data_IF_145175729582
#
_entry.id   IF_145175729582
#
_cell.length_a   1.000
_cell.length_b   1.000
_cell.length_c   1.000
_cell.angle_alpha   90.00
_cell.angle_beta   90.00
_cell.angle_gamma   90.00
#
_symmetry.space_group_name_H-M   'P 1'
#
loop_
_entity.id
_entity.type
_entity.pdbx_description
1 polymer ?
#
# COMPACT_ATOMS: atom_id res chain seq x y z
N UNK A 1 -3.82 23.50 22.18
CA UNK A 1 -4.19 24.48 20.83
C UNK A 1 -4.46 23.81 19.98
N UNK A 2 -6.01 24.85 19.33
CA UNK A 2 -6.77 24.50 18.44
C UNK A 2 -5.77 25.19 17.26
N UNK A 3 -4.64 23.77 16.38
CA UNK A 3 -4.46 24.50 14.83
C UNK A 3 -5.38 24.98 14.17
N UNK A 4 -5.73 26.48 13.85
CA UNK A 4 -6.45 26.29 12.16
C UNK A 4 -6.00 26.26 11.42
N UNK A 5 -6.34 25.30 10.36
CA UNK A 5 -6.31 24.93 9.54
C UNK A 5 -6.25 25.98 8.52
N UNK A 6 -5.47 26.54 8.25
CA UNK A 6 -5.11 27.89 7.17
C UNK A 6 -5.47 27.31 5.54
N UNK A 7 -6.55 27.72 4.92
CA UNK A 7 -6.67 27.37 3.59
C UNK A 7 -5.74 28.09 2.74
N UNK A 8 -5.14 27.26 1.24
CA UNK A 8 -4.82 27.86 0.54
C UNK A 8 -5.58 28.80 -0.33
N UNK A 9 -5.42 30.05 -0.35
CA UNK A 9 -5.74 31.48 -0.72
C UNK A 9 -6.49 30.64 -2.24
N UNK A 10 -7.77 31.32 -2.37
CA UNK A 10 -8.76 30.95 -2.99
C UNK A 10 -8.74 31.07 -4.77
N UNK A 11 -7.47 31.55 -4.89
CA UNK A 11 -6.48 31.95 -5.97
C UNK A 11 -5.58 30.48 -6.70
N UNK A 12 -5.23 29.50 -5.44
CA UNK A 12 -5.02 28.14 -6.05
C UNK A 12 -5.77 27.22 -6.35
N UNK A 13 -6.74 27.49 -5.87
CA UNK A 13 -7.91 26.16 -6.01
C UNK A 13 -8.90 26.46 -7.70
N UNK A 14 -8.20 27.58 -8.65
CA UNK A 14 -9.50 26.96 -9.78
C UNK A 14 -9.11 26.30 -11.08
N UNK A 15 -7.72 25.90 -11.02
CA UNK A 15 -7.64 24.16 -11.72
C UNK A 15 -7.48 23.40 -10.89
N UNK A 16 -7.04 23.19 -9.58
CA UNK A 16 -6.71 21.46 -9.07
C UNK A 16 -7.54 21.39 -8.57
N UNK A 17 -7.75 20.40 -7.90
CA UNK A 17 -9.00 19.09 -7.14
C UNK A 17 -7.80 19.10 -6.02
N UNK A 18 -8.78 19.22 -4.45
CA UNK A 18 -7.96 18.81 -3.46
C UNK A 18 -8.86 17.26 -3.66
N UNK A 19 -7.39 16.38 -3.27
CA UNK A 19 -7.41 15.03 -3.21
C UNK A 19 -7.57 14.40 -2.07
N UNK A 20 -6.54 14.70 -0.63
CA UNK A 20 -6.15 14.44 0.49
C UNK A 20 -6.16 15.31 0.97
N UNK A 21 -6.26 15.76 2.82
CA UNK A 21 -5.96 16.08 3.70
C UNK A 21 -5.15 15.67 4.94
N UNK A 22 -4.12 16.12 5.89
CA UNK A 22 -3.77 15.50 7.21
C UNK A 22 -3.54 17.00 7.95
N UNK A 23 -4.84 16.88 8.81
CA UNK A 23 -4.95 18.37 9.58
C UNK A 23 -4.08 18.59 10.47
N UNK A 24 -3.17 17.21 10.93
CA UNK A 24 -2.22 17.39 12.07
C UNK A 24 -0.89 18.22 11.55
N UNK A 25 -0.55 17.58 9.67
CA UNK A 25 0.48 17.64 9.65
C UNK A 25 -0.17 19.42 8.48
N UNK A 26 -0.85 20.16 9.09
CA UNK A 26 -1.58 21.31 8.20
C UNK A 26 -1.07 21.20 6.48
N UNK A 27 -1.43 19.70 5.89
CA UNK A 27 -1.06 19.25 4.81
C UNK A 27 -2.33 18.78 3.74
N UNK A 28 -2.40 19.07 2.88
CA UNK A 28 -3.19 18.97 1.79
C UNK A 28 -2.42 18.67 0.24
N UNK A 29 -2.71 17.72 -0.77
CA UNK A 29 -2.57 17.32 -1.70
C UNK A 29 -3.46 17.51 -2.75
N UNK A 30 -3.02 18.24 -3.41
CA UNK A 30 -3.93 19.20 -5.03
C UNK A 30 -3.09 17.84 -5.70
N UNK A 31 -4.08 18.09 -7.20
CA UNK A 31 -3.83 17.66 -8.93
C UNK A 31 -4.89 18.16 -9.52
N UNK A 32 -4.04 17.83 -10.98
CA UNK A 32 -5.45 17.83 -11.83
C UNK A 32 -5.92 16.65 -12.64
N UNK A 33 -6.74 16.45 -13.17
CA UNK A 33 -7.11 15.33 -13.84
C UNK A 33 -6.98 16.01 -15.50
N UNK A 34 -6.46 14.42 -15.92
CA UNK A 34 -5.94 14.66 -17.22
C UNK A 34 -6.03 13.27 -17.68
N UNK A 35 -7.17 13.00 -18.15
CA UNK A 35 -7.49 11.59 -18.98
C UNK A 35 -8.03 10.57 -17.89
N UNK A 36 -7.14 9.37 -17.84
CA UNK A 36 -7.42 8.45 -16.65
C UNK A 36 -7.12 8.80 -15.01
N UNK A 37 -5.90 9.72 -15.35
CA UNK A 37 -5.07 9.89 -13.92
C UNK A 37 -5.36 11.51 -13.31
N UNK A 38 -4.86 11.75 -12.30
CA UNK A 38 -4.67 12.94 -11.43
C UNK A 38 -3.14 12.60 -11.78
N UNK A 39 -3.05 14.22 -12.34
CA UNK A 39 -1.20 14.65 -12.68
C UNK A 39 -0.99 16.10 -11.76
N UNK A 40 0.71 15.96 -12.22
CA UNK A 40 1.35 17.65 -11.86
C UNK A 40 0.23 17.83 -10.78
N UNK A 41 0.77 17.13 -9.19
CA UNK A 41 0.18 17.32 -8.23
C UNK A 41 1.32 18.46 -7.47
N UNK A 42 0.59 19.28 -6.53
CA UNK A 42 0.87 20.62 -5.04
C UNK A 42 0.39 19.83 -3.98
N UNK A 43 1.50 19.67 -3.60
CA UNK A 43 1.89 19.35 -1.87
C UNK A 43 1.87 20.69 -0.92
N UNK A 44 0.95 21.10 -0.41
CA UNK A 44 0.66 22.27 0.53
C UNK A 44 1.21 21.49 1.99
N UNK A 45 2.55 22.24 2.58
CA UNK A 45 2.47 21.75 4.18
C UNK A 45 2.94 23.12 4.98
N UNK A 46 2.35 23.38 5.58
CA UNK A 46 2.60 24.51 6.67
C UNK A 46 2.53 25.43 5.61
N UNK A 47 2.43 26.06 4.83
CA UNK A 47 2.02 27.73 4.13
C UNK A 47 3.41 27.41 2.69
N UNK A 48 3.73 25.97 2.80
CA UNK A 48 5.02 25.47 1.76
C UNK A 48 4.00 25.31 1.00
N UNK A 49 4.33 25.48 -0.47
CA UNK A 49 3.81 24.52 -1.76
C UNK A 49 4.80 24.23 -2.38
N UNK A 50 4.96 23.15 -2.69
CA UNK A 50 5.74 21.98 -3.53
C UNK A 50 5.06 21.25 -4.83
N UNK A 51 5.77 21.26 -5.69
CA UNK A 51 5.16 21.06 -7.14
C UNK A 51 5.53 19.62 -7.66
N UNK A 52 5.17 18.98 -7.72
CA UNK A 52 5.60 17.57 -7.99
C UNK A 52 4.86 16.85 -9.45
N UNK A 53 5.52 17.60 -10.48
CA UNK A 53 4.65 17.53 -12.06
C UNK A 53 4.82 15.79 -12.30
N UNK A 54 5.98 15.14 -12.05
CA UNK A 54 6.18 13.85 -12.14
C UNK A 54 5.42 13.14 -11.56
N UNK A 55 4.60 13.76 -10.76
CA UNK A 55 3.75 12.37 -9.71
C UNK A 55 2.75 12.14 -10.72
N UNK A 56 1.92 10.97 -10.14
CA UNK A 56 0.89 10.24 -11.17
C UNK A 56 -0.11 9.51 -10.14
N UNK A 57 -1.17 9.45 -10.14
CA UNK A 57 -2.72 8.51 -9.44
C UNK A 57 -3.29 8.33 -10.23
N UNK A 58 -3.80 6.86 -10.23
CA UNK A 58 -5.23 6.83 -10.69
C UNK A 58 -5.91 7.65 -10.85
N UNK A 59 -7.47 8.10 -11.66
CA UNK A 59 -8.34 8.58 -10.93
C UNK A 59 -9.52 7.87 -10.53
N UNK A 60 -9.21 6.59 -10.76
CA UNK A 60 -10.57 5.76 -10.04
C UNK A 60 -10.56 6.06 -8.25
N UNK A 61 -11.83 6.24 -7.90
CA UNK A 61 -11.73 6.40 -6.26
C UNK A 61 -11.41 5.48 -5.90
N UNK A 62 -11.64 4.31 -6.03
CA UNK A 62 -11.18 2.99 -4.75
C UNK A 62 -9.43 3.15 -4.82
N UNK A 63 -9.01 3.84 -5.51
CA UNK A 63 -6.96 3.85 -5.67
C UNK A 63 -6.88 5.19 -5.38
N UNK A 64 -7.76 6.23 -4.62
CA UNK A 64 -6.82 7.73 -4.91
C UNK A 64 -6.29 7.48 -4.14
N UNK A 65 -5.16 8.90 -4.00
CA UNK A 65 -3.77 9.12 -3.01
C UNK A 65 -4.34 8.63 -1.56
N UNK A 66 -3.21 8.15 -0.84
CA UNK A 66 -3.24 8.29 0.75
C UNK A 66 -2.22 9.57 1.11
N UNK A 67 -2.40 9.93 2.35
CA UNK A 67 -2.06 10.59 2.88
C UNK A 67 -1.63 10.23 4.52
N UNK A 68 -0.58 9.57 4.95
CA UNK A 68 -0.39 9.16 6.43
C UNK A 68 0.22 10.03 6.93
N UNK A 69 0.21 10.31 8.00
CA UNK A 69 1.33 11.13 9.17
C UNK A 69 1.76 10.61 10.62
N UNK A 70 2.71 9.83 10.15
CA UNK A 70 3.39 8.61 11.49
C UNK A 70 4.94 8.37 11.33
N UNK A 71 5.40 8.67 13.07
CA UNK A 71 6.92 8.74 12.98
C UNK A 71 7.62 7.01 12.70
N UNK A 72 7.91 6.99 11.63
CA UNK A 72 8.34 5.81 10.59
C UNK A 72 10.00 5.87 10.75
N UNK A 73 10.71 6.57 11.30
CA UNK A 73 12.15 6.66 11.35
C UNK A 73 12.41 6.32 12.62
N UNK A 74 11.44 6.97 13.65
CA UNK A 74 12.07 6.20 15.10
C UNK A 74 12.74 7.54 16.00
N UNK A 75 12.40 9.21 15.05
CA UNK A 75 12.93 9.93 15.54
C UNK A 75 12.10 10.96 17.00
N UNK A 76 10.91 10.39 16.81
CA UNK A 76 10.05 11.09 17.61
C UNK A 76 9.25 12.27 16.91
N UNK A 77 9.55 12.76 15.57
CA UNK A 77 8.93 13.30 14.93
C UNK A 77 7.96 12.59 13.43
N UNK A 78 6.87 12.91 13.43
CA UNK A 78 5.60 12.36 12.11
C UNK A 78 6.16 12.55 11.23
N UNK A 79 6.18 11.76 10.21
CA UNK A 79 6.53 11.76 8.40
C UNK A 79 5.14 11.91 8.08
N UNK A 80 5.52 12.48 7.31
CA UNK A 80 4.31 13.25 6.30
C UNK A 80 4.30 11.59 4.92
N UNK A 81 3.62 10.52 4.50
CA UNK A 81 3.90 9.88 3.50
C UNK A 81 2.47 9.86 2.73
N UNK A 82 2.98 9.27 1.70
CA UNK A 82 2.27 9.63 0.04
C UNK A 82 2.29 8.81 -0.80
N UNK A 83 1.03 7.67 -0.54
CA UNK A 83 0.96 6.48 -1.81
C UNK A 83 0.30 6.92 -2.49
N UNK A 84 0.81 7.12 -3.61
CA UNK A 84 0.59 7.23 -4.82
C UNK A 84 0.07 5.91 -5.87
N UNK A 85 -1.12 5.80 -6.17
CA UNK A 85 -1.38 4.28 -7.23
C UNK A 85 -1.16 4.31 -8.88
N UNK A 86 -0.13 3.98 -9.22
CA UNK A 86 0.42 4.58 -10.46
C UNK A 86 -0.11 3.21 -11.65
N UNK A 87 -0.95 1.98 -10.96
CA UNK A 87 -1.44 1.31 -11.67
C UNK A 87 -2.41 0.27 -11.34
N UNK A 88 -3.60 0.29 -12.10
CA UNK A 88 -4.21 -0.89 -11.23
C UNK A 88 -5.33 -1.94 -12.34
N UNK A 89 -6.00 -2.78 -11.73
CA UNK A 89 -6.58 -3.75 -12.35
C UNK A 89 -6.98 -4.98 -11.92
N UNK A 90 -7.57 -6.33 -12.84
CA UNK A 90 -7.75 -7.23 -12.48
C UNK A 90 -6.32 -8.18 -12.13
N UNK A 91 -6.22 -8.31 -10.72
CA UNK A 91 -4.93 -8.76 -10.25
C UNK A 91 -3.47 -8.04 -10.52
N UNK A 92 -3.67 -6.47 -10.59
CA UNK A 92 -2.47 -5.19 -11.03
C UNK A 92 -2.84 -4.76 -9.77
N UNK A 93 -1.82 -4.16 -8.83
CA UNK A 93 -1.64 -2.86 -8.03
C UNK A 93 -0.39 -2.54 -8.02
N UNK A 94 0.17 -1.62 -8.64
CA UNK A 94 1.05 -0.67 -8.64
C UNK A 94 1.02 0.72 -7.76
N UNK A 95 2.24 0.34 -6.58
CA UNK A 95 1.97 1.74 -6.13
C UNK A 95 3.69 2.40 -5.73
N UNK A 96 3.74 3.92 -5.38
CA UNK A 96 4.91 4.62 -5.46
C UNK A 96 4.21 5.50 -3.75
N UNK A 97 5.54 5.31 -3.12
CA UNK A 97 5.76 5.68 -1.66
C UNK A 97 6.52 7.22 -1.97
N UNK A 98 6.27 8.04 -1.46
CA UNK A 98 6.72 9.50 -1.09
C UNK A 98 6.87 9.86 0.36
N UNK A 99 8.26 9.93 0.69
CA UNK A 99 8.23 10.19 2.50
C UNK A 99 8.63 12.08 3.03
N UNK A 100 8.12 12.71 3.99
CA UNK A 100 8.44 13.58 3.84
C UNK A 100 9.16 13.79 5.61
N UNK A 101 10.02 14.09 5.73
CA UNK A 101 9.97 14.02 7.55
C UNK A 101 9.68 15.23 8.13
N UNK A 102 9.19 14.89 9.13
CA UNK A 102 9.02 16.33 9.85
C UNK A 102 10.33 17.04 10.55
N UNK A 103 9.71 18.52 10.64
CA UNK A 103 10.86 19.16 11.55
C UNK A 103 11.24 20.39 10.19
N UNK A 104 10.54 21.20 10.74
CA UNK A 104 10.80 22.93 9.32
C UNK A 104 9.62 22.27 8.06
N UNK A 105 10.82 22.36 6.64
CA UNK A 105 9.71 22.59 5.22
C UNK A 105 9.51 21.05 4.79
N UNK A 106 9.28 20.07 5.70
CA UNK A 106 8.82 18.96 5.01
C UNK A 106 9.75 18.58 3.58
N UNK A 107 11.04 18.15 4.27
CA UNK A 107 11.79 17.68 3.22
C UNK A 107 11.53 16.21 2.47
N UNK A 108 11.62 16.22 1.18
CA UNK A 108 11.09 14.52 0.44
C UNK A 108 12.69 14.19 0.92
N UNK A 109 12.42 12.47 1.28
CA UNK A 109 13.76 11.43 0.83
C UNK A 109 13.26 10.08 0.32
N UNK A 110 14.23 10.15 -0.04
CA UNK A 110 14.25 8.81 -1.51
C UNK A 110 13.59 7.56 -0.48
N UNK A 111 12.81 6.67 -1.51
CA UNK A 111 12.92 5.54 -0.95
C UNK A 111 13.03 4.56 -1.96
N UNK A 112 14.52 3.57 -1.83
CA UNK A 112 14.61 2.95 -2.49
C UNK A 112 13.41 2.01 -3.60
N UNK A 113 13.70 2.13 -4.92
CA UNK A 113 12.62 1.17 -5.66
C UNK A 113 12.62 -0.35 -5.27
N UNK A 114 11.47 -0.63 -4.41
CA UNK A 114 11.15 -1.86 -4.67
C UNK A 114 11.22 -3.30 -5.19
N UNK A 115 10.95 -2.97 -6.76
CA UNK A 115 11.54 -3.67 -7.90
C UNK A 115 12.64 -3.79 -8.27
N UNK A 116 13.69 -2.80 -7.92
CA UNK A 116 15.14 -3.37 -8.02
C UNK A 116 15.43 -4.12 -7.01
N UNK A 117 14.88 -3.78 -5.64
CA UNK A 117 15.23 -4.67 -4.75
C UNK A 117 15.08 -6.04 -4.74
N UNK A 118 13.92 -6.30 -5.17
CA UNK A 118 13.26 -7.46 -5.47
C UNK A 118 14.32 -8.56 -6.59
N UNK A 119 14.31 -7.47 -7.68
CA UNK A 119 15.37 -8.10 -9.21
C UNK A 119 16.61 -8.40 -8.47
N UNK A 120 17.13 -7.59 -7.43
CA UNK A 120 18.26 -8.17 -6.65
C UNK A 120 18.59 -9.11 -5.85
N UNK A 121 17.42 -9.33 -5.02
CA UNK A 121 17.81 -9.76 -3.59
C UNK A 121 16.83 -10.98 -4.12
N UNK A 122 15.73 -11.33 -4.86
CA UNK A 122 14.90 -12.42 -4.51
C UNK A 122 15.03 -13.02 -6.10
N UNK A 123 15.04 -14.40 -5.96
CA UNK A 123 15.17 -15.46 -6.52
C UNK A 123 14.07 -16.72 -6.62
N UNK A 124 13.33 -16.55 -7.73
CA UNK A 124 12.06 -17.58 -7.99
C UNK A 124 12.56 -19.18 -8.78
N UNK A 125 11.85 -20.11 -8.69
CA UNK A 125 11.73 -21.16 -9.32
C UNK A 125 9.99 -21.86 -8.97
N UNK A 126 9.66 -22.01 -10.48
CA UNK A 126 8.09 -22.32 -10.10
C UNK A 126 7.99 -23.85 -11.10
N UNK A 127 7.42 -24.68 -10.62
CA UNK A 127 6.82 -26.07 -10.89
C UNK A 127 5.35 -26.23 -10.41
N UNK A 128 4.54 -27.31 -11.51
CA UNK A 128 3.23 -27.18 -11.05
C UNK A 128 3.06 -27.53 -9.40
N UNK A 129 4.20 -28.46 -9.33
CA UNK A 129 3.96 -29.00 -7.05
C UNK A 129 4.97 -28.14 -6.84
N UNK A 130 5.49 -27.36 -6.94
CA UNK A 130 6.56 -26.52 -6.02
C UNK A 130 6.76 -25.35 -6.32
N UNK A 131 7.24 -24.13 -5.67
CA UNK A 131 7.92 -22.88 -5.58
C UNK A 131 8.78 -22.83 -5.01
N UNK A 132 9.75 -22.42 -5.07
CA UNK A 132 11.15 -22.12 -4.31
C UNK A 132 11.55 -20.98 -4.10
N UNK A 133 11.38 -20.06 -3.35
CA UNK A 133 11.64 -18.58 -3.02
C UNK A 133 13.34 -18.37 -2.47
N UNK A 134 13.78 -17.83 -2.75
CA UNK A 134 15.03 -17.58 -2.23
C UNK A 134 15.52 -16.27 -1.86
N UNK A 135 15.85 -15.89 -0.99
CA UNK A 135 15.79 -14.28 -0.18
C UNK A 135 17.16 -14.44 0.53
N UNK A 136 18.57 -13.75 0.01
CA UNK A 136 19.51 -13.18 0.92
C UNK A 136 20.02 -14.74 0.97
N UNK A 137 20.28 -15.62 0.00
CA UNK A 137 20.59 -17.05 0.14
C UNK A 137 19.63 -18.01 1.26
N UNK A 138 18.76 -17.90 1.55
CA UNK A 138 17.92 -18.46 2.50
C UNK A 138 16.62 -19.08 1.82
N UNK A 139 16.67 -20.16 1.07
CA UNK A 139 15.37 -20.47 0.81
C UNK A 139 14.40 -21.21 1.34
N UNK A 140 13.12 -20.74 1.28
CA UNK A 140 11.60 -21.19 1.21
C UNK A 140 11.58 -21.95 0.20
N UNK A 141 10.86 -23.42 0.53
CA UNK A 141 9.98 -24.45 -0.21
C UNK A 141 8.87 -24.07 0.11
N UNK A 142 7.66 -23.95 -1.02
CA UNK A 142 5.93 -23.87 -0.47
C UNK A 142 6.00 -25.25 -1.79
N UNK A 143 4.52 -25.82 -0.75
CA UNK A 143 4.01 -27.37 -1.81
C UNK A 143 3.03 -26.22 -2.92
N UNK A 144 2.85 -26.35 -4.09
CA UNK A 144 1.55 -25.74 -4.91
C UNK A 144 0.41 -26.31 -4.67
N UNK A 145 0.35 -27.01 -4.46
CA UNK A 145 -0.59 -28.12 -4.57
C UNK A 145 -1.68 -27.94 -3.69
N UNK A 146 -1.33 -27.45 -2.55
CA UNK A 146 -1.65 -27.38 -1.12
C UNK A 146 -2.87 -25.64 -0.92
N UNK A 147 -2.70 -24.83 -2.66
CA UNK A 147 -3.57 -23.99 -2.93
C UNK A 147 -4.72 -24.41 -3.49
N UNK A 148 -4.36 -25.61 -4.42
CA UNK A 148 -5.77 -26.42 -5.01
C UNK A 148 -6.03 -25.56 -6.31
N UNK A 149 -5.07 -24.84 -6.60
CA UNK A 149 -5.11 -24.08 -8.15
C UNK A 149 -4.83 -24.84 -9.18
N UNK A 150 -5.93 -24.75 -10.43
CA UNK A 150 -5.62 -25.64 -11.88
C UNK A 150 -4.35 -25.50 -12.01
N UNK A 151 -3.45 -26.35 -12.31
CA UNK A 151 -2.25 -27.04 -12.88
C UNK A 151 -2.16 -26.32 -14.14
N UNK A 152 -3.21 -25.85 -14.96
CA UNK A 152 -3.17 -25.59 -16.01
C UNK A 152 -3.04 -24.20 -16.26
N UNK A 153 -3.65 -23.62 -15.46
CA UNK A 153 -3.08 -21.93 -14.90
C UNK A 153 -2.25 -21.56 -14.17
N UNK A 154 -1.14 -22.54 -13.95
CA UNK A 154 -0.26 -22.49 -12.76
C UNK A 154 0.74 -21.80 -13.97
N UNK A 155 1.22 -20.71 -13.39
CA UNK A 155 2.65 -19.70 -14.11
C UNK A 155 3.62 -20.49 -14.50
N UNK A 156 4.44 -20.31 -15.65
CA UNK A 156 5.86 -20.46 -16.02
C UNK A 156 6.83 -20.05 -14.72
N UNK A 157 6.47 -18.98 -14.10
CA UNK A 157 7.49 -18.15 -13.19
C UNK A 157 6.58 -17.74 -12.40
N UNK A 158 7.30 -16.72 -10.95
CA UNK A 158 6.36 -16.44 -10.01
C UNK A 158 6.61 -15.27 -10.32
N UNK A 159 5.62 -14.29 -10.58
CA UNK A 159 5.40 -12.56 -10.99
C UNK A 159 5.17 -12.11 -9.49
N UNK A 160 6.74 -11.27 -9.64
CA UNK A 160 6.35 -9.93 -8.18
C UNK A 160 5.94 -8.63 -8.67
N UNK A 161 5.81 -8.41 -9.49
CA UNK A 161 6.08 -7.31 -9.91
C UNK A 161 4.09 -6.57 -10.25
N UNK A 162 3.04 -7.30 -10.25
CA UNK A 162 1.73 -7.28 -10.43
C UNK A 162 0.92 -6.69 -9.14
N UNK A 163 1.12 -6.83 -8.21
CA UNK A 163 0.56 -6.90 -6.78
C UNK A 163 1.66 -5.75 -6.11
N UNK A 164 1.79 -5.01 -6.44
CA UNK A 164 2.86 -4.16 -5.31
C UNK A 164 2.52 -2.51 -4.73
N UNK A 165 2.49 -3.41 -3.51
CA UNK A 165 1.53 -1.69 -2.81
C UNK A 165 2.48 -1.43 -1.21
N UNK A 166 2.50 -0.10 -0.86
CA UNK A 166 2.84 -0.47 0.50
C UNK A 166 1.68 0.05 2.02
N UNK A 167 2.70 -0.71 3.27
CA UNK A 167 2.00 -0.22 4.20
C UNK A 167 2.44 0.00 5.24
N UNK A 168 2.37 0.77 6.53
CA UNK A 168 2.86 0.80 7.56
C UNK A 168 2.60 -0.17 8.56
N UNK A 169 3.70 -0.70 8.74
CA UNK A 169 3.54 -2.32 9.24
C UNK A 169 4.81 -2.06 10.55
N UNK A 170 4.39 -1.94 11.63
CA UNK A 170 5.18 -2.09 12.98
C UNK A 170 6.44 -0.68 13.45
N UNK A 171 5.32 0.83 12.48
CA UNK A 171 6.11 2.13 12.37
C UNK A 171 6.59 1.87 11.34
N UNK A 172 7.10 1.06 10.16
CA UNK A 172 8.13 0.88 9.28
C UNK A 172 7.15 1.13 7.99
N UNK A 173 7.67 1.92 7.02
CA UNK A 173 7.20 1.40 5.71
C UNK A 173 7.96 0.33 5.09
N UNK A 174 6.57 -0.45 4.56
CA UNK A 174 7.06 -1.74 4.16
C UNK A 174 6.21 -1.86 2.54
N UNK A 175 7.15 -2.28 1.52
CA UNK A 175 6.39 -2.88 0.33
C UNK A 175 6.15 -4.04 0.31
N UNK A 176 4.97 -4.40 -0.04
CA UNK A 176 4.20 -5.64 -0.37
C UNK A 176 4.20 -6.24 -1.64
N UNK A 177 5.37 -7.48 -1.64
CA UNK A 177 5.06 -7.72 -3.30
C UNK A 177 4.10 -9.26 -3.45
N UNK A 178 3.04 -9.37 -4.12
CA UNK A 178 2.17 -10.93 -4.10
C UNK A 178 3.64 -11.67 -4.87
N UNK A 179 3.82 -13.23 -4.14
CA UNK A 179 4.28 -14.04 -4.96
C UNK A 179 3.31 -14.49 -6.19
N UNK A 180 2.96 -14.17 -7.20
CA UNK A 180 1.75 -14.43 -8.07
C UNK A 180 2.34 -15.70 -8.67
N UNK A 181 1.34 -16.84 -8.85
CA UNK A 181 1.55 -17.93 -9.63
C UNK A 181 0.66 -18.12 -10.41
N UNK A 182 -0.47 -17.80 -10.56
CA UNK A 182 -1.89 -17.69 -11.78
C UNK A 182 -2.49 -16.29 -11.66
N UNK A 183 -2.70 -15.91 -13.24
CA UNK A 183 -2.62 -14.58 -14.31
C UNK A 183 -3.97 -13.66 -12.82
N UNK A 184 -4.86 -14.45 -12.40
CA UNK A 184 -6.01 -13.75 -11.80
C UNK A 184 -5.89 -14.06 -10.36
N UNK A 185 -4.55 -13.58 -9.65
CA UNK A 185 -4.71 -13.25 -8.26
C UNK A 185 -4.26 -14.22 -7.47
N UNK A 186 -3.77 -15.65 -7.98
CA UNK A 186 -3.51 -16.69 -7.38
C UNK A 186 -1.92 -16.23 -7.13
N UNK A 187 -1.92 -16.75 -5.35
CA UNK A 187 -0.75 -16.47 -4.99
C UNK A 187 0.00 -17.28 -4.36
N UNK A 188 0.98 -17.82 -3.66
CA UNK A 188 1.74 -18.30 -2.89
C UNK A 188 2.28 -17.74 -1.73
N UNK A 189 1.92 -16.54 -1.58
CA UNK A 189 2.35 -15.55 -0.34
C UNK A 189 2.92 -14.28 -1.07
N UNK A 190 3.16 -13.41 -0.13
CA UNK A 190 4.12 -12.64 -0.28
C UNK A 190 5.34 -11.79 0.25
N UNK A 191 5.96 -11.05 -0.60
CA UNK A 191 7.67 -10.40 -0.56
C UNK A 191 7.30 -9.13 0.19
N UNK A 192 7.58 -9.32 2.25
CA UNK A 192 7.50 -7.85 2.51
C UNK A 192 8.86 -7.40 2.36
N UNK A 193 9.04 -6.16 1.96
CA UNK A 193 10.32 -5.12 2.34
C UNK A 193 10.37 -3.89 3.21
N UNK A 194 10.52 -4.36 4.55
CA UNK A 194 10.53 -3.68 5.30
C UNK A 194 11.89 -2.23 5.23
N UNK A 195 11.25 -1.26 4.65
CA UNK A 195 12.54 -0.26 4.79
C UNK A 195 13.01 0.64 6.28
N UNK A 196 14.00 0.80 6.32
CA UNK A 196 14.93 1.93 7.50
C UNK A 196 15.58 2.86 6.56
N UNK A 197 15.82 4.16 7.57
CA UNK A 197 16.30 5.46 7.00
C UNK A 197 17.69 5.08 7.38
N UNK A 198 18.83 5.61 6.37
CA UNK A 198 19.75 5.12 6.67
C UNK A 198 20.81 6.20 5.16
N UNK A 199 21.56 6.74 5.55
CA UNK A 199 22.55 7.87 4.44
C UNK A 199 21.58 8.48 3.85
N UNK A 200 20.72 9.01 4.09
CA UNK A 200 19.57 10.61 4.12
C UNK A 200 18.51 9.41 2.67
N UNK A 201 17.93 8.22 3.09
CA UNK A 201 17.01 7.70 2.25
C UNK A 201 16.39 6.45 3.20
N UNK A 202 15.62 6.08 2.58
CA UNK A 202 14.92 4.48 3.26
C UNK A 202 15.06 3.72 2.03
N UNK A 203 16.01 2.71 2.75
CA UNK A 203 16.76 1.04 2.01
C UNK A 203 16.14 0.74 2.84
N UNK A 204 16.40 -0.96 2.16
CA UNK A 204 15.97 -1.76 2.57
C UNK A 204 16.55 -2.55 3.62
N UNK A 205 15.55 -2.44 4.96
CA UNK A 205 16.23 -3.40 6.26
C UNK A 205 16.36 -5.13 6.55
N UNK A 206 15.06 -5.03 5.83
CA UNK A 206 14.71 -6.56 5.86
C UNK A 206 13.80 -7.03 4.89
N UNK A 207 14.26 -8.01 4.14
CA UNK A 207 13.23 -8.89 3.35
C UNK A 207 13.16 -10.01 3.43
N UNK A 208 11.55 -10.40 3.50
CA UNK A 208 11.00 -11.74 4.27
C UNK A 208 9.82 -12.37 3.21
N UNK A 209 9.42 -14.00 2.98
CA UNK A 209 8.58 -14.25 2.06
C UNK A 209 7.66 -14.35 3.33
N UNK A 210 6.37 -14.30 3.46
CA UNK A 210 5.58 -14.81 4.22
C UNK A 210 4.27 -15.38 3.58
N UNK A 211 4.60 -16.79 3.38
CA UNK A 211 3.42 -18.05 2.55
C UNK A 211 2.15 -17.80 3.05
N UNK A 212 0.98 -17.85 1.58
CA UNK A 212 -0.21 -17.68 2.03
C UNK A 212 -0.36 -18.74 2.84
N UNK A 213 -1.26 -18.25 4.00
CA UNK A 213 -1.55 -19.21 5.13
C UNK A 213 -3.08 -19.90 4.52
N UNK A 214 -3.05 -20.95 4.84
CA UNK A 214 -4.56 -22.45 4.13
C UNK A 214 -5.55 -21.18 4.21
N UNK A 215 -6.28 -21.01 3.44
CA UNK A 215 -7.56 -20.57 3.08
C UNK A 215 -8.44 -21.77 3.67
N UNK A 216 -9.14 -21.56 4.99
CA UNK A 216 -10.03 -22.50 5.46
C UNK A 216 -10.77 -22.74 4.45
N UNK A 217 -11.41 -24.38 4.56
CA UNK A 217 -12.54 -24.57 3.49
C UNK A 217 -13.40 -23.97 4.10
N UNK A 218 -14.18 -23.19 2.98
CA UNK A 218 -15.43 -22.49 2.88
C UNK A 218 -16.81 -23.36 3.43
N UNK A 219 -16.46 -23.79 4.27
CA UNK A 219 -17.42 -24.60 5.09
C UNK A 219 -18.06 -24.58 6.69
N UNK A 220 -16.51 -23.35 7.20
CA UNK A 220 -16.71 -23.30 8.65
C UNK A 220 -17.59 -21.97 9.46
N UNK A 221 -17.68 -21.17 8.37
CA UNK A 221 -18.16 -19.79 8.52
C UNK A 221 -19.81 -20.17 8.36
N UNK A 222 -20.50 -21.26 8.61
CA UNK A 222 -21.97 -21.86 8.72
C UNK A 222 -22.06 -21.37 10.24
N UNK A 223 -22.03 -20.28 10.92
CA UNK A 223 -22.83 -20.08 12.23
C UNK A 223 -22.70 -19.43 12.81
N UNK A 224 -23.18 -17.70 12.67
CA UNK A 224 -23.29 -16.90 13.60
C UNK A 224 -24.43 -15.70 13.09
N UNK A 225 -25.59 -16.60 12.84
CA UNK A 225 -26.43 -15.66 12.83
C UNK A 225 -26.98 -15.25 14.06
N UNK A 226 -26.53 -14.24 14.50
CA UNK A 226 -27.04 -13.24 15.77
C UNK A 226 -28.49 -13.67 15.68
N UNK A 227 -29.47 -14.05 16.17
CA UNK A 227 -30.95 -13.44 16.97
C UNK A 227 -30.53 -12.40 17.51
N UNK A 228 -31.19 -11.49 17.37
CA UNK A 228 -31.30 -10.18 18.29
C UNK A 228 -33.12 -10.25 17.83
N UNK A 229 -33.18 -11.14 18.67
CA UNK A 229 -34.95 -11.25 19.49
C UNK A 229 -35.34 -10.14 20.02
N UNK A 230 -35.69 -8.79 19.45
CA UNK A 230 -36.45 -7.60 19.77
C UNK A 230 -37.87 -8.37 20.57
N UNK A 231 -37.62 -8.25 21.81
CA UNK A 231 -39.04 -8.63 22.74
C UNK A 231 -40.25 -7.14 22.91
N UNK A 232 -40.99 -7.26 21.91
CA UNK A 232 -42.02 -6.35 21.85
C UNK A 232 -42.81 -7.00 23.40
N UNK A 233 -43.21 -6.19 23.84
CA UNK A 233 -44.41 -6.50 24.39
C UNK A 233 -45.63 -5.82 24.21
N UNK A 234 -46.53 -7.22 23.74
CA UNK A 234 -47.68 -7.28 23.97
C UNK A 234 -48.93 -6.62 25.03
N UNK A 235 -49.43 -5.41 24.57
CA UNK A 235 -50.50 -4.01 25.20
C UNK A 235 -51.87 -5.24 26.05
N UNK A 236 -51.73 -4.75 27.04
CA UNK A 236 -52.93 -4.20 27.50
C UNK A 236 -54.48 -5.02 27.87
N UNK A 237 -55.26 -4.51 29.02
CA UNK A 237 -56.46 -4.69 29.61
C UNK A 237 -56.22 -5.58 31.05
N UNK A 238 -56.48 -5.45 32.10
CA UNK A 238 -57.56 -4.64 32.33
C UNK A 238 -58.16 -3.43 33.29
#
# INVERSE_FOLDING_TARGET
MIHHFTWPPLLFAFLNILLATQPEANAALFAHHQGDNYRDFTLYTDGIIQQRPDWKNSDNPAFGPQMLFQDINQDQQKDIIILLTTGHGTGLIQQEAHVFHGGGHYPEFLVDNPMAILLKNVHTKLTKQQATITINGKTTVVDVAQYKYDPEHILKEVILSAHLHFEIINNKLTAIAQAQIVFLGGSIGEIHITYGFKNNMYQAERIEFIPLQKRPPASETGGLLSTTKTKEPFHSLR
#
